data_IF_127212505208
#
_entry.id   IF_127212505208
#
_cell.length_a   1.000
_cell.length_b   1.000
_cell.length_c   1.000
_cell.angle_alpha   90.00
_cell.angle_beta   90.00
_cell.angle_gamma   90.00
#
_symmetry.space_group_name_H-M   'P 1'
#
loop_
_entity.id
_entity.type
_entity.pdbx_description
1 polymer ?
#
# COMPACT_ATOMS: atom_id res chain seq x y z
N UNK A 1 25.26 24.55 44.01
CA UNK A 1 25.18 23.33 43.30
C UNK A 1 24.69 22.98 41.69
N UNK A 2 25.49 23.27 41.02
CA UNK A 2 24.53 23.50 39.41
C UNK A 2 24.82 21.61 39.09
N UNK A 3 24.47 21.32 38.49
CA UNK A 3 23.76 19.86 37.77
C UNK A 3 24.49 20.08 36.09
N UNK A 4 25.39 19.76 35.88
CA UNK A 4 26.26 19.47 34.72
C UNK A 4 25.51 19.86 33.48
N UNK A 5 26.50 20.76 32.47
CA UNK A 5 25.82 20.81 31.47
C UNK A 5 25.37 19.60 30.52
N UNK A 6 26.23 18.57 30.86
CA UNK A 6 26.69 17.60 29.88
C UNK A 6 25.14 16.98 29.40
N UNK A 7 24.10 16.72 30.67
CA UNK A 7 22.31 15.97 30.22
C UNK A 7 21.71 16.22 29.11
N UNK A 8 21.85 18.16 28.66
CA UNK A 8 21.32 18.45 27.68
C UNK A 8 21.59 18.34 26.25
N UNK A 9 22.64 18.01 26.16
CA UNK A 9 23.39 17.17 24.71
C UNK A 9 23.38 16.29 24.05
N UNK A 10 22.85 15.46 25.34
CA UNK A 10 22.62 13.98 24.51
C UNK A 10 21.92 13.58 24.29
N UNK A 11 20.13 14.54 24.82
CA UNK A 11 18.75 14.32 24.53
C UNK A 11 19.11 14.89 22.52
N UNK A 12 19.78 15.83 22.29
CA UNK A 12 20.03 16.30 20.91
C UNK A 12 20.44 16.20 19.90
N UNK A 13 20.50 15.00 19.30
CA UNK A 13 20.82 14.32 17.96
C UNK A 13 20.39 13.26 17.71
N UNK A 14 19.05 13.56 17.67
CA UNK A 14 18.14 12.62 16.63
C UNK A 14 17.47 13.66 15.58
N UNK A 15 18.44 13.92 14.40
CA UNK A 15 18.46 14.35 13.69
C UNK A 15 16.84 13.98 13.14
N UNK A 16 15.69 14.94 13.03
CA UNK A 16 14.75 13.77 12.12
C UNK A 16 15.00 13.42 10.75
N UNK A 17 14.39 12.35 10.59
CA UNK A 17 15.11 11.92 8.73
C UNK A 17 14.33 12.44 8.39
N UNK A 18 15.35 12.91 7.49
CA UNK A 18 15.10 13.72 6.01
C UNK A 18 13.51 13.42 5.79
N UNK A 19 12.92 14.84 5.20
CA UNK A 19 11.63 14.62 4.87
C UNK A 19 11.47 13.85 3.81
N UNK A 20 11.98 13.13 3.16
CA UNK A 20 12.64 12.19 1.81
C UNK A 20 12.72 10.35 2.40
N UNK A 21 13.18 10.57 3.79
CA UNK A 21 13.57 9.23 4.15
C UNK A 21 12.68 8.03 4.63
N UNK A 22 12.25 7.19 3.60
CA UNK A 22 11.05 6.19 3.73
C UNK A 22 11.06 5.69 5.49
N UNK A 23 10.07 5.34 6.24
CA UNK A 23 10.09 4.52 7.05
C UNK A 23 10.98 3.44 7.28
N UNK A 24 11.57 2.92 8.04
CA UNK A 24 11.72 1.11 8.37
C UNK A 24 10.90 0.63 8.21
N UNK A 25 9.93 0.52 8.88
CA UNK A 25 8.53 -0.65 8.80
C UNK A 25 8.20 -1.27 7.09
N UNK A 26 8.21 0.27 6.14
CA UNK A 26 7.70 0.90 5.10
C UNK A 26 9.08 -0.65 4.20
N UNK A 27 10.08 -0.04 4.52
CA UNK A 27 11.29 -0.33 3.97
C UNK A 27 11.47 -1.85 3.77
N UNK A 28 11.20 -2.18 5.20
CA UNK A 28 11.11 -4.11 5.65
C UNK A 28 10.09 -4.58 4.56
N UNK A 29 8.95 -4.27 4.12
CA UNK A 29 8.26 -5.05 3.19
C UNK A 29 8.97 -5.05 2.01
N UNK A 30 9.26 -4.27 1.41
CA UNK A 30 10.57 -4.38 0.04
C UNK A 30 11.70 -5.35 0.06
N UNK A 31 12.55 -5.06 1.31
CA UNK A 31 13.90 -5.67 1.72
C UNK A 31 13.32 -6.78 2.25
N UNK A 32 12.44 -7.24 2.85
CA UNK A 32 12.40 -8.52 3.33
C UNK A 32 11.36 -9.66 2.42
N UNK A 33 9.93 -8.81 2.47
CA UNK A 33 8.98 -9.18 2.10
C UNK A 33 8.53 -9.44 0.41
N UNK A 34 9.56 -8.56 -0.68
CA UNK A 34 9.30 -9.10 -2.08
C UNK A 34 8.31 -7.76 -2.16
N UNK A 35 7.88 -6.58 -1.61
CA UNK A 35 7.01 -5.75 -2.05
C UNK A 35 7.76 -4.91 -2.94
N UNK A 36 7.09 -4.20 -3.85
CA UNK A 36 7.55 -2.96 -4.71
C UNK A 36 7.04 -2.19 -4.16
N UNK A 37 8.26 -0.75 -5.03
CA UNK A 37 8.20 0.54 -4.57
C UNK A 37 7.29 1.19 -5.89
N UNK A 38 6.09 1.70 -5.23
CA UNK A 38 4.88 1.88 -6.05
C UNK A 38 4.85 3.72 -6.21
N UNK A 39 4.59 4.24 -7.24
CA UNK A 39 4.42 5.53 -7.23
C UNK A 39 3.73 6.04 -8.86
N UNK A 40 3.28 7.14 -9.07
CA UNK A 40 2.80 7.97 -10.45
C UNK A 40 3.54 7.19 -11.24
N UNK A 41 4.71 7.25 -11.23
CA UNK A 41 5.23 6.63 -12.43
C UNK A 41 5.22 5.77 -13.09
N UNK A 42 5.30 4.70 -12.23
CA UNK A 42 4.86 3.12 -12.08
C UNK A 42 3.99 2.46 -12.26
N UNK A 43 3.14 3.26 -11.70
CA UNK A 43 1.93 2.56 -10.94
C UNK A 43 0.92 1.80 -11.98
N UNK A 44 0.66 1.96 -13.24
CA UNK A 44 -0.30 1.21 -14.34
C UNK A 44 0.70 0.09 -14.75
N UNK A 45 1.69 0.10 -15.05
CA UNK A 45 2.59 -0.68 -15.25
C UNK A 45 3.06 -2.03 -14.73
N UNK A 46 3.21 -1.40 -12.93
CA UNK A 46 2.50 -2.53 -11.63
C UNK A 46 1.64 -2.60 -11.52
N UNK A 47 0.33 -2.32 -11.78
CA UNK A 47 -1.20 -2.68 -11.62
C UNK A 47 -1.63 -3.50 -13.00
N UNK A 48 -1.05 -3.51 -14.07
CA UNK A 48 -1.18 -4.21 -15.69
C UNK A 48 -0.65 -5.99 -15.02
N UNK A 49 0.72 -5.49 -14.07
CA UNK A 49 0.72 -7.08 -14.03
C UNK A 49 -0.67 -8.11 -13.59
N UNK A 50 -0.44 -9.62 -13.97
CA UNK A 50 -1.10 -10.52 -13.93
C UNK A 50 -1.32 -10.65 -12.38
N UNK A 51 -2.30 -11.67 -12.27
CA UNK A 51 -2.75 -12.16 -10.81
C UNK A 51 -3.24 -10.49 -9.85
N UNK A 52 -3.84 -11.26 -8.74
CA UNK A 52 -4.23 -9.92 -7.27
C UNK A 52 -3.04 -9.29 -6.89
N UNK A 53 -3.14 -7.72 -6.99
CA UNK A 53 -2.19 -7.19 -6.52
C UNK A 53 -2.77 -6.14 -5.12
N UNK A 54 -2.19 -6.45 -4.28
CA UNK A 54 -2.77 -4.83 -2.88
C UNK A 54 -1.29 -4.40 -3.13
N UNK A 55 -1.87 -2.59 -3.14
CA UNK A 55 -1.20 -1.52 -2.91
C UNK A 55 -1.62 -0.69 -1.39
N UNK A 56 -0.26 -0.93 -0.62
CA UNK A 56 -0.33 0.14 0.60
C UNK A 56 0.05 1.23 0.42
N UNK A 57 -1.22 1.82 1.00
CA UNK A 57 -1.12 3.49 0.97
C UNK A 57 -1.39 3.82 2.45
N UNK A 58 0.29 4.14 3.16
CA UNK A 58 0.68 4.05 4.59
C UNK A 58 0.03 5.52 5.02
N UNK A 59 0.28 6.23 4.39
CA UNK A 59 0.08 7.80 4.72
C UNK A 59 1.34 8.53 5.21
N UNK A 60 1.09 9.65 5.94
CA UNK A 60 2.58 9.99 6.30
C UNK A 60 2.11 9.17 7.73
N UNK A 61 3.20 8.86 8.68
CA UNK A 61 3.64 8.25 9.38
C UNK A 61 3.47 9.28 10.94
N UNK A 62 3.74 10.28 10.53
CA UNK A 62 3.37 11.14 12.22
C UNK A 62 2.11 11.28 12.07
N UNK A 63 1.32 11.72 10.93
CA UNK A 63 -0.07 12.14 10.75
C UNK A 63 -1.06 10.24 10.58
N UNK A 64 -0.29 9.56 10.40
CA UNK A 64 -1.21 8.05 10.18
C UNK A 64 -0.58 6.93 11.14
N UNK A 65 0.24 7.25 12.24
CA UNK A 65 0.94 5.96 12.80
C UNK A 65 0.32 4.31 12.38
N UNK A 66 -1.13 4.60 12.18
CA UNK A 66 -1.91 3.29 11.90
C UNK A 66 -1.54 2.69 10.90
N UNK A 67 -0.92 3.32 9.58
CA UNK A 67 -0.21 2.73 8.61
C UNK A 67 1.31 1.94 8.67
N UNK A 68 1.59 2.53 9.83
CA UNK A 68 2.84 1.22 9.88
C UNK A 68 2.48 0.10 10.64
N UNK A 69 1.50 0.00 11.75
CA UNK A 69 0.75 -1.02 12.15
C UNK A 69 0.12 -2.24 10.73
N UNK A 70 -0.52 -1.34 10.15
CA UNK A 70 -0.80 -2.36 8.67
C UNK A 70 0.43 -2.93 7.97
N UNK A 71 1.31 -1.67 7.91
CA UNK A 71 2.65 -2.68 7.53
C UNK A 71 3.23 -3.47 7.97
N UNK A 72 2.89 -3.73 8.72
CA UNK A 72 3.56 -4.62 10.03
C UNK A 72 2.86 -6.02 9.65
N UNK A 73 1.96 -5.89 9.54
CA UNK A 73 0.86 -6.76 9.69
C UNK A 73 0.80 -7.61 7.90
N UNK A 74 0.54 -6.88 7.50
CA UNK A 74 0.67 -7.19 5.90
C UNK A 74 1.13 -7.91 5.10
N UNK A 75 2.58 -8.69 5.78
CA UNK A 75 2.87 -10.18 4.85
C UNK A 75 2.40 -11.46 6.27
N UNK A 76 1.83 -10.61 7.10
CA UNK A 76 1.26 -12.02 8.12
C UNK A 76 0.06 -11.86 6.76
N UNK A 77 -1.35 -11.64 6.85
CA UNK A 77 -2.09 -11.34 5.87
C UNK A 77 -1.88 -12.12 4.80
N UNK A 78 -0.54 -11.80 3.97
CA UNK A 78 -0.19 -12.26 2.81
C UNK A 78 0.07 -14.03 2.96
N UNK A 79 1.02 -14.19 3.95
CA UNK A 79 1.21 -15.90 4.25
C UNK A 79 -0.08 -16.73 4.82
N UNK A 80 -1.38 -15.72 5.46
CA UNK A 80 -2.48 -16.32 5.20
C UNK A 80 -3.39 -16.61 3.50
N UNK A 81 -2.78 -16.14 2.60
CA UNK A 81 -3.45 -16.19 1.42
C UNK A 81 -2.16 -16.08 0.29
N UNK A 82 -1.08 -18.11 0.68
CA UNK A 82 0.28 -17.88 -0.14
C UNK A 82 0.12 -17.74 -1.45
N UNK A 83 0.78 -17.41 -2.13
CA UNK A 83 1.15 -16.69 -3.40
C UNK A 83 -0.40 -16.20 -3.77
N UNK A 84 -0.98 -15.71 -3.09
CA UNK A 84 -2.72 -15.06 -4.06
C UNK A 84 -2.62 -13.33 -4.25
N UNK A 85 -1.45 -12.88 -4.00
CA UNK A 85 -0.98 -11.72 -4.36
C UNK A 85 0.17 -11.11 -3.74
N UNK A 86 0.68 -10.02 -4.86
CA UNK A 86 1.84 -9.75 -4.76
C UNK A 86 1.81 -8.09 -3.97
N UNK A 87 2.39 -7.32 -3.40
CA UNK A 87 2.30 -5.89 -2.04
C UNK A 87 2.95 -5.02 -3.25
N UNK A 88 2.61 -4.09 -2.61
CA UNK A 88 2.86 -2.91 -3.36
C UNK A 88 3.05 -1.86 -2.19
N UNK A 89 3.98 -1.28 -2.32
CA UNK A 89 3.85 0.39 -1.21
C UNK A 89 3.88 1.31 -1.95
N UNK A 90 2.91 2.47 -1.82
CA UNK A 90 3.26 3.97 -2.17
C UNK A 90 4.59 3.93 -1.71
N UNK A 91 5.24 4.87 -2.37
CA UNK A 91 6.84 5.36 -2.59
C UNK A 91 6.90 6.64 -1.38
N UNK A 92 5.75 7.57 -1.85
CA UNK A 92 5.92 8.98 -0.94
C UNK A 92 4.46 9.05 -0.21
N UNK A 93 4.98 9.36 1.43
CA UNK A 93 4.15 9.24 2.43
C UNK A 93 3.14 10.68 1.94
N UNK A 94 1.77 9.88 2.00
CA UNK A 94 0.67 10.80 1.10
C UNK A 94 0.78 11.41 -0.13
N UNK A 95 0.76 10.49 -1.00
CA UNK A 95 0.53 10.89 -2.54
C UNK A 95 -0.08 10.70 -3.06
N UNK A 96 -1.05 12.18 -2.15
CA UNK A 96 -2.18 12.56 -2.55
C UNK A 96 -2.91 12.70 -3.94
N UNK A 97 -1.75 12.82 -4.93
CA UNK A 97 -1.95 12.55 -6.28
C UNK A 97 -2.85 10.97 -6.74
N UNK A 98 -2.06 10.00 -6.35
CA UNK A 98 -1.92 8.27 -6.51
C UNK A 98 -3.32 8.28 -5.66
N UNK A 99 -3.51 8.41 -4.37
CA UNK A 99 -4.58 8.25 -3.88
C UNK A 99 -5.94 8.48 -3.79
N UNK A 100 -5.90 9.67 -4.51
CA UNK A 100 -7.30 10.45 -5.18
C UNK A 100 -7.03 9.64 -6.42
N UNK A 101 -6.23 9.09 -7.22
CA UNK A 101 -6.84 8.56 -8.48
C UNK A 101 -7.25 7.50 -8.62
N UNK A 102 -7.51 6.69 -7.21
CA UNK A 102 -7.49 5.56 -6.98
C UNK A 102 -9.15 5.62 -6.20
N UNK A 103 -9.53 6.57 -5.62
CA UNK A 103 -10.50 7.16 -4.76
C UNK A 103 -10.21 6.74 -2.91
N UNK A 104 -8.70 6.66 -2.83
CA UNK A 104 -9.17 6.56 -1.39
C UNK A 104 -8.84 7.94 -0.80
N UNK A 105 -10.29 8.10 -0.10
CA UNK A 105 -10.25 9.07 0.89
C UNK A 105 -9.70 8.64 2.21
N UNK A 106 -9.08 8.09 2.19
CA UNK A 106 -9.09 7.38 4.55
C UNK A 106 -7.42 6.87 3.78
N UNK A 107 -6.74 7.34 5.10
CA UNK A 107 -5.64 6.49 5.59
C UNK A 107 -5.46 5.72 6.78
N UNK A 108 -4.65 4.87 7.10
CA UNK A 108 -4.13 3.67 5.94
C UNK A 108 -5.37 3.05 4.57
N UNK A 109 -4.78 2.82 3.95
CA UNK A 109 -5.81 1.94 2.91
C UNK A 109 -5.03 0.93 1.97
N UNK A 110 -5.57 -0.39 1.81
CA UNK A 110 -5.02 -1.41 1.24
C UNK A 110 -6.11 -1.38 -0.61
N UNK A 111 -5.48 -0.80 -1.36
CA UNK A 111 -6.45 -1.14 -2.83
C UNK A 111 -5.90 -2.57 -3.10
N UNK A 112 -7.04 -3.22 -3.61
CA UNK A 112 -7.05 -4.28 -4.32
C UNK A 112 -7.70 -4.46 -6.11
N UNK A 113 -6.06 -4.79 -6.97
CA UNK A 113 -6.34 -4.80 -8.24
C UNK A 113 -6.17 -6.57 -9.02
N UNK A 114 -6.63 -6.87 -9.88
CA UNK A 114 -6.79 -7.94 -10.80
C UNK A 114 -6.69 -7.84 -11.93
N UNK A 115 -5.55 -8.27 -12.76
CA UNK A 115 -5.71 -8.15 -13.75
C UNK A 115 -5.50 -6.88 -15.40
N UNK A 116 -4.66 -6.07 -14.04
CA UNK A 116 -4.81 -4.58 -14.35
C UNK A 116 -6.01 -3.44 -14.26
N UNK A 117 -6.93 -4.47 -13.47
CA UNK A 117 -8.19 -3.83 -12.99
C UNK A 117 -8.13 -3.58 -11.45
N UNK A 118 -9.53 -2.73 -11.29
CA UNK A 118 -9.40 -2.00 -10.02
C UNK A 118 -10.98 -3.30 -9.23
N UNK A 119 -10.46 -3.63 -8.16
CA UNK A 119 -11.73 -4.43 -6.98
C UNK A 119 -11.86 -3.60 -6.30
N UNK A 120 -11.51 -3.84 -5.16
CA UNK A 120 -11.75 -2.80 -4.00
C UNK A 120 -10.77 -2.20 -3.10
N UNK A 121 -11.01 -1.17 -2.19
CA UNK A 121 -10.19 -0.86 -0.95
C UNK A 121 -10.82 -0.95 0.47
N UNK A 122 -10.17 -1.60 1.00
CA UNK A 122 -10.25 -1.60 2.44
C UNK A 122 -9.58 -0.74 3.22
N UNK A 123 -9.98 0.33 3.49
CA UNK A 123 -9.37 1.45 4.51
C UNK A 123 -9.25 0.91 6.06
N UNK A 124 -8.37 1.74 6.36
CA UNK A 124 -7.94 1.69 8.21
C UNK A 124 -7.65 0.18 8.33
N UNK A 125 -6.60 0.32 10.10
CA UNK A 125 -6.77 -1.08 10.90
C UNK A 125 -7.54 -1.96 11.16
N UNK A 126 -7.62 -3.36 11.05
CA UNK A 126 -8.97 -4.12 11.75
C UNK A 126 -8.13 -4.94 12.67
N UNK A 127 -9.37 -5.44 13.75
CA UNK A 127 -8.97 -6.50 14.44
C UNK A 127 -8.29 -7.87 13.42
N UNK A 128 -7.38 -8.56 13.99
CA UNK A 128 -6.75 -9.91 13.14
C UNK A 128 -8.09 -10.95 12.53
N UNK A 129 -8.73 -11.63 13.68
CA UNK A 129 -9.73 -11.83 12.48
C UNK A 129 -10.58 -11.54 11.36
N UNK A 130 -11.16 -10.32 11.57
CA UNK A 130 -11.68 -9.17 10.91
C UNK A 130 -10.67 -8.91 9.33
N UNK A 131 -9.45 -8.55 9.72
CA UNK A 131 -8.55 -8.40 9.16
C UNK A 131 -8.59 -9.20 7.79
N UNK A 132 -7.84 -10.78 8.17
CA UNK A 132 -7.91 -11.78 7.48
C UNK A 132 -9.15 -12.20 6.38
N UNK A 133 -10.37 -11.88 7.37
CA UNK A 133 -11.51 -12.12 6.60
C UNK A 133 -12.10 -11.08 6.32
N UNK A 134 -12.02 -9.70 5.89
CA UNK A 134 -12.00 -8.79 4.72
C UNK A 134 -10.87 -8.80 3.73
N UNK A 135 -9.50 -9.10 4.15
CA UNK A 135 -8.83 -9.25 2.58
C UNK A 135 -9.24 -10.72 1.90
N UNK A 136 -9.80 -11.59 2.60
CA UNK A 136 -10.28 -13.30 1.59
C UNK A 136 -11.17 -12.71 1.08
N UNK A 137 -12.50 -11.86 1.62
CA UNK A 137 -13.58 -11.26 1.04
C UNK A 137 -13.15 -10.29 -0.51
N UNK A 138 -12.58 -9.35 -0.64
CA UNK A 138 -11.46 -8.55 -1.13
C UNK A 138 -11.04 -9.35 -2.12
N UNK A 139 -10.17 -10.55 -2.01
CA UNK A 139 -9.48 -11.15 -3.28
C UNK A 139 -11.00 -12.08 -3.61
N UNK A 140 -11.86 -12.25 -3.15
CA UNK A 140 -13.03 -13.03 -3.86
C UNK A 140 -13.47 -12.07 -4.88
N UNK A 141 -14.18 -11.02 -4.72
CA UNK A 141 -14.64 -9.98 -5.60
C UNK A 141 -14.23 -9.88 -6.59
N UNK A 142 -14.96 -9.78 -8.11
CA UNK A 142 -14.67 -9.97 -8.94
C UNK A 142 -14.28 -8.30 -8.99
N UNK A 143 -13.58 -7.80 -10.21
CA UNK A 143 -13.16 -6.21 -10.69
C UNK A 143 -14.44 -5.47 -10.43
N UNK A 144 -14.34 -4.26 -10.23
CA UNK A 144 -15.32 -3.48 -10.03
C UNK A 144 -14.74 -1.98 -10.31
N UNK A 145 -15.75 -1.20 -10.95
CA UNK A 145 -15.06 0.16 -11.10
C UNK A 145 -14.97 1.27 -10.14
N UNK A 146 -13.52 1.22 -10.17
CA UNK A 146 -13.08 2.81 -8.66
C UNK A 146 -14.12 3.64 -8.35
N UNK A 147 -14.57 4.22 -7.25
CA UNK A 147 -15.21 5.38 -7.18
C UNK A 147 -15.21 6.36 -7.34
N UNK A 148 -13.97 7.16 -7.99
CA UNK A 148 -13.55 8.46 -8.64
C UNK A 148 -13.38 8.38 -10.12
N UNK A 149 -13.67 9.56 -10.73
CA UNK A 149 -14.18 10.49 -12.23
C UNK A 149 -12.65 9.43 -13.32
N UNK A 150 -13.62 8.51 -13.67
CA UNK A 150 -12.97 8.42 -15.23
C UNK A 150 -11.49 8.51 -15.32
N UNK A 151 -11.35 6.85 -15.20
CA UNK A 151 -10.04 6.28 -15.38
C UNK A 151 -10.53 5.11 -16.43
N UNK A 152 -10.50 5.04 -17.40
CA UNK A 152 -10.15 3.21 -18.27
C UNK A 152 -9.21 2.85 -18.21
N UNK A 153 -9.26 1.71 -16.92
CA UNK A 153 -7.68 0.90 -17.30
C UNK A 153 -7.75 -0.04 -18.13
N UNK A 154 -7.25 0.34 -19.74
CA UNK A 154 -7.12 -0.12 -20.35
C UNK A 154 -6.93 -1.87 -20.59
N UNK A 155 -8.19 -2.22 -20.75
CA UNK A 155 -7.46 -4.33 -20.70
C UNK A 155 -7.02 -4.11 -21.83
N UNK A 156 -5.48 -4.72 -21.85
CA UNK A 156 -4.43 -5.15 -23.04
C UNK A 156 -5.07 -6.36 -23.48
N UNK A 157 -5.78 -5.95 -24.40
CA UNK A 157 -6.06 -7.02 -25.77
C UNK A 157 -6.44 -8.61 -25.15
N UNK A 158 -8.12 -8.82 -25.22
CA UNK A 158 -8.08 -9.99 -25.52
C UNK A 158 -7.97 -10.38 -26.97
N UNK A 159 -7.09 -10.37 -27.75
CA UNK A 159 -6.97 -11.34 -29.29
C UNK A 159 -7.66 -12.53 -28.75
N UNK A 160 -9.23 -12.41 -29.43
CA UNK A 160 -10.05 -13.71 -29.85
C UNK A 160 -9.90 -14.05 -30.74
N UNK A 161 -9.29 -16.15 -30.83
CA UNK A 161 -9.11 -16.38 -32.49
C UNK A 161 -10.19 -16.48 -32.78
N UNK A 162 -10.48 -15.81 -34.12
CA UNK A 162 -11.80 -15.45 -35.04
C UNK A 162 -11.34 -16.81 -35.94
N UNK A 163 -12.02 -18.19 -35.82
CA UNK A 163 -12.29 -19.02 -36.79
C UNK A 163 -13.99 -19.19 -37.12
N UNK A 164 -13.75 -18.90 -38.01
CA UNK A 164 -14.69 -19.66 -39.62
C UNK A 164 -14.83 -18.66 -40.63
#
# INVERSE_FOLDING_TARGET
>A
MSAPAELAEYISTVKPPAADAVHPLLQRLVDAFGAAWVDAGNVDAWIAGGGDRVLLFAGDPVRFPEGLDVAVVLPELQACYPGRFVIGVARRPGDEALARRFGSQRWPSLMFFRDGQYVTVLPGMHDWTDFVAEVGRALALPPGRAPTVGIPVVAAGAAAPGCH
#
